data_IF_308728412627
#
_entry.id   IF_308728412627
#
_cell.length_a   1.000
_cell.length_b   1.000
_cell.length_c   1.000
_cell.angle_alpha   90.00
_cell.angle_beta   90.00
_cell.angle_gamma   90.00
#
_symmetry.space_group_name_H-M   'P 1'
#
loop_
_entity.id
_entity.type
_entity.pdbx_description
1 polymer ?
#
# COMPACT_ATOMS: atom_id res chain seq x y z
N UNK A 1 21.56 -43.83 -63.34
CA UNK A 1 20.46 -44.01 -62.54
C UNK A 1 20.66 -43.44 -61.38
N UNK A 2 20.67 -42.40 -60.80
CA UNK A 2 21.15 -41.91 -59.01
C UNK A 2 19.78 -40.95 -59.51
N UNK A 3 18.49 -40.03 -58.26
CA UNK A 3 17.95 -39.47 -58.23
C UNK A 3 17.17 -39.49 -56.49
N UNK A 4 17.39 -38.28 -56.59
CA UNK A 4 16.81 -37.92 -55.18
C UNK A 4 15.61 -37.50 -54.98
N UNK A 5 14.56 -37.41 -54.26
CA UNK A 5 13.93 -35.70 -53.87
C UNK A 5 14.09 -35.53 -52.66
N UNK A 6 13.96 -34.27 -52.61
CA UNK A 6 14.16 -33.04 -51.26
C UNK A 6 12.63 -33.35 -50.70
N UNK A 7 12.07 -32.68 -49.57
CA UNK A 7 11.03 -31.90 -49.12
C UNK A 7 11.00 -32.13 -47.19
N UNK A 8 11.81 -31.21 -46.93
CA UNK A 8 10.63 -29.69 -45.86
C UNK A 8 10.11 -30.64 -44.65
N UNK A 9 10.11 -30.25 -43.26
CA UNK A 9 9.48 -30.18 -41.97
C UNK A 9 10.43 -29.41 -41.47
N UNK A 10 10.83 -28.11 -41.49
CA UNK A 10 11.39 -27.38 -40.51
C UNK A 10 9.76 -26.31 -39.78
N UNK A 11 9.30 -26.84 -39.10
CA UNK A 11 8.16 -26.20 -38.70
C UNK A 11 8.82 -25.14 -37.54
N UNK A 12 8.44 -24.08 -38.33
CA UNK A 12 8.39 -22.73 -38.52
C UNK A 12 7.41 -22.28 -36.76
N UNK A 13 8.07 -22.62 -35.62
CA UNK A 13 7.48 -21.68 -34.71
C UNK A 13 7.65 -20.13 -34.10
N UNK A 14 7.03 -19.68 -35.68
CA UNK A 14 7.02 -18.28 -35.71
C UNK A 14 6.10 -17.55 -34.87
N UNK A 15 6.78 -17.21 -33.47
CA UNK A 15 6.15 -17.03 -32.31
C UNK A 15 6.38 -15.37 -32.96
N UNK A 16 5.05 -14.70 -33.73
CA UNK A 16 5.30 -13.52 -33.75
C UNK A 16 5.17 -12.47 -33.13
N UNK A 17 6.55 -11.61 -32.94
CA UNK A 17 7.00 -10.70 -31.82
C UNK A 17 6.82 -9.92 -32.03
N UNK A 18 4.77 -9.16 -31.60
CA UNK A 18 4.15 -8.47 -31.91
C UNK A 18 2.92 -8.29 -30.81
N UNK A 19 2.72 -8.97 -30.24
CA UNK A 19 1.37 -9.23 -29.38
C UNK A 19 1.53 -9.18 -27.87
N UNK A 20 3.28 -9.15 -27.70
CA UNK A 20 3.75 -9.35 -25.92
C UNK A 20 3.31 -8.16 -25.32
N UNK A 21 3.14 -6.60 -25.60
CA UNK A 21 3.20 -5.34 -24.91
C UNK A 21 2.10 -5.67 -23.70
N UNK A 22 0.52 -5.99 -24.19
CA UNK A 22 -0.64 -5.90 -23.18
C UNK A 22 -0.57 -6.97 -22.15
N UNK A 23 0.02 -7.04 -21.52
CA UNK A 23 0.14 -7.83 -20.10
C UNK A 23 1.29 -7.65 -19.11
N UNK A 24 1.46 -6.49 -18.50
CA UNK A 24 2.62 -6.12 -17.50
C UNK A 24 1.66 -6.86 -16.37
N UNK A 25 2.24 -8.51 -16.02
CA UNK A 25 1.67 -9.35 -14.86
C UNK A 25 2.14 -8.21 -13.88
N UNK A 26 1.39 -8.06 -13.23
CA UNK A 26 1.85 -7.01 -11.38
C UNK A 26 2.96 -7.88 -11.12
N UNK A 27 3.38 -9.04 -11.08
CA UNK A 27 4.78 -9.41 -10.43
C UNK A 27 6.07 -9.20 -11.20
N UNK A 28 5.71 -8.58 -12.36
CA UNK A 28 6.96 -7.85 -13.11
C UNK A 28 7.37 -6.81 -13.19
N UNK A 29 6.07 -5.93 -12.53
CA UNK A 29 5.92 -4.68 -12.37
C UNK A 29 6.69 -3.81 -11.36
N UNK A 30 6.13 -5.22 -9.81
CA UNK A 30 7.32 -5.04 -8.62
C UNK A 30 8.70 -5.83 -8.60
N UNK A 31 9.63 -6.07 -9.57
CA UNK A 31 10.31 -6.44 -9.97
C UNK A 31 10.77 -7.94 -9.07
N UNK A 32 9.40 -8.70 -8.73
CA UNK A 32 9.78 -9.98 -8.37
C UNK A 32 10.33 -11.68 -8.90
N UNK A 33 10.49 -10.95 -10.10
CA UNK A 33 11.85 -11.82 -10.87
C UNK A 33 12.52 -11.58 -11.65
N UNK A 34 13.92 -12.03 -11.48
CA UNK A 34 15.00 -11.52 -12.43
C UNK A 34 14.64 -12.43 -13.67
N UNK A 35 14.16 -11.44 -14.84
CA UNK A 35 14.00 -12.31 -15.84
C UNK A 35 15.47 -12.65 -16.53
N UNK A 36 15.75 -13.96 -17.17
CA UNK A 36 16.67 -14.11 -17.95
C UNK A 36 16.75 -13.16 -19.31
N UNK A 37 15.34 -13.08 -19.61
CA UNK A 37 15.34 -12.19 -20.96
C UNK A 37 15.71 -10.56 -21.31
N UNK A 38 15.98 -10.16 -19.41
CA UNK A 38 16.13 -8.90 -19.05
C UNK A 38 17.74 -8.82 -19.36
N UNK A 39 18.59 -9.40 -19.40
CA UNK A 39 20.01 -9.05 -19.45
C UNK A 39 20.32 -9.22 -20.99
N UNK A 40 19.09 -10.18 -21.56
CA UNK A 40 19.56 -9.67 -23.64
C UNK A 40 19.05 -8.12 -23.95
N UNK A 41 17.65 -7.87 -23.25
CA UNK A 41 17.42 -6.42 -23.85
C UNK A 41 18.56 -5.22 -23.27
N UNK A 42 18.98 -5.41 -22.25
CA UNK A 42 20.01 -4.33 -21.81
C UNK A 42 21.43 -4.53 -22.55
N UNK A 43 22.01 -5.85 -23.11
CA UNK A 43 23.16 -6.49 -24.05
C UNK A 43 22.92 -5.13 -25.43
N UNK A 44 21.85 -5.16 -25.73
CA UNK A 44 21.56 -4.05 -27.01
C UNK A 44 21.13 -3.17 -27.07
N UNK A 45 20.92 -2.27 -25.86
CA UNK A 45 20.84 -1.35 -26.14
C UNK A 45 22.05 -0.40 -25.31
N UNK A 46 23.07 -1.14 -24.82
CA UNK A 46 24.37 -0.52 -24.45
C UNK A 46 25.28 -0.08 -25.90
N UNK A 47 24.58 -0.48 -27.19
CA UNK A 47 25.24 -0.40 -28.41
C UNK A 47 25.64 1.31 -28.96
N UNK A 48 24.56 1.88 -28.29
CA UNK A 48 24.61 3.11 -29.03
C UNK A 48 24.77 4.35 -27.79
N UNK A 49 25.18 3.97 -26.66
CA UNK A 49 25.87 5.15 -25.57
C UNK A 49 26.99 6.38 -25.49
N UNK A 50 26.75 7.36 -25.50
CA UNK A 50 27.85 7.97 -25.12
C UNK A 50 28.43 8.14 -23.71
N UNK A 51 29.81 8.37 -24.16
CA UNK A 51 31.24 7.44 -23.15
C UNK A 51 30.50 8.28 -21.76
N UNK A 52 29.77 9.46 -21.39
CA UNK A 52 29.39 9.44 -20.35
C UNK A 52 27.82 8.97 -19.83
N UNK A 53 27.45 8.32 -20.57
CA UNK A 53 26.40 7.58 -19.80
C UNK A 53 26.59 6.13 -19.62
N UNK A 54 27.92 5.74 -20.50
CA UNK A 54 28.10 4.33 -19.94
C UNK A 54 29.14 4.66 -18.57
N UNK A 55 29.52 5.49 -18.19
CA UNK A 55 30.41 5.93 -16.98
C UNK A 55 29.46 6.17 -16.12
N UNK A 56 28.04 6.95 -16.25
CA UNK A 56 27.20 7.37 -15.02
C UNK A 56 25.94 5.77 -14.60
N UNK A 57 25.64 5.31 -15.82
CA UNK A 57 25.28 3.72 -15.42
C UNK A 57 26.24 3.18 -14.73
N UNK A 58 27.83 2.39 -15.15
CA UNK A 58 28.68 2.12 -14.32
C UNK A 58 28.66 2.27 -12.64
N UNK A 59 28.38 3.49 -12.53
CA UNK A 59 28.70 4.23 -10.98
C UNK A 59 26.61 3.51 -10.46
N UNK A 60 25.62 4.06 -11.04
CA UNK A 60 24.29 3.81 -10.76
C UNK A 60 24.45 2.25 -10.50
N UNK A 61 25.03 1.57 -11.30
CA UNK A 61 24.45 -0.17 -11.13
C UNK A 61 25.99 -0.81 -10.19
N UNK A 62 26.67 0.22 -9.52
CA UNK A 62 27.49 -0.45 -8.65
C UNK A 62 27.01 -0.43 -7.06
N UNK A 63 27.13 -1.70 -7.00
CA UNK A 63 26.31 -2.45 -5.88
C UNK A 63 27.07 -1.56 -4.28
N UNK A 64 28.28 -0.88 -4.44
CA UNK A 64 28.24 0.38 -3.40
C UNK A 64 28.24 1.22 -3.64
N UNK A 65 27.03 2.05 -4.18
CA UNK A 65 26.70 3.24 -4.53
C UNK A 65 25.05 2.37 -3.99
N UNK A 66 24.58 1.15 -4.38
CA UNK A 66 23.35 1.07 -4.05
C UNK A 66 23.25 1.19 -2.10
N UNK A 67 24.48 0.30 -1.54
CA UNK A 67 24.50 0.39 -0.42
C UNK A 67 24.83 1.55 0.48
N UNK A 68 25.41 2.46 -0.38
CA UNK A 68 25.57 3.80 0.19
C UNK A 68 24.78 4.83 0.08
N UNK A 69 23.47 4.66 -0.85
CA UNK A 69 22.09 5.45 -0.57
C UNK A 69 21.45 4.21 0.39
N UNK A 70 21.20 3.14 0.38
CA UNK A 70 20.45 2.79 1.70
C UNK A 70 20.60 3.51 2.63
N UNK A 71 21.86 3.14 2.82
CA UNK A 71 23.13 3.50 4.35
C UNK A 71 22.34 5.58 4.36
N UNK A 72 22.23 6.33 3.81
CA UNK A 72 21.88 7.36 3.79
C UNK A 72 19.76 7.35 3.76
N UNK A 73 19.66 6.63 2.99
CA UNK A 73 18.36 6.50 3.62
C UNK A 73 18.17 6.14 4.96
N UNK A 74 18.82 5.18 5.24
CA UNK A 74 19.08 4.54 7.25
C UNK A 74 19.33 6.01 7.91
N UNK A 75 20.08 7.09 7.37
CA UNK A 75 20.76 8.16 8.53
C UNK A 75 19.74 9.12 8.12
N UNK A 76 19.01 9.68 7.23
CA UNK A 76 18.12 10.38 6.88
C UNK A 76 16.55 9.99 7.66
N UNK A 77 16.23 8.59 7.86
CA UNK A 77 15.25 7.95 8.46
C UNK A 77 15.50 8.62 10.05
N UNK A 78 16.60 8.47 10.72
CA UNK A 78 16.88 8.02 12.08
C UNK A 78 17.02 9.75 12.15
N UNK A 79 17.25 10.73 11.46
CA UNK A 79 17.15 12.31 11.37
C UNK A 79 15.96 12.73 11.39
N UNK A 80 14.45 12.61 11.12
CA UNK A 80 13.19 12.70 11.29
C UNK A 80 12.79 12.38 12.42
N UNK A 81 13.23 11.06 13.08
CA UNK A 81 12.95 10.55 14.36
C UNK A 81 13.60 11.84 15.26
N UNK A 82 15.16 11.74 15.28
CA UNK A 82 15.38 12.63 16.45
C UNK A 82 14.29 14.06 16.09
N UNK A 83 14.63 14.59 15.03
CA UNK A 83 13.66 15.48 14.98
C UNK A 83 12.38 15.98 15.55
N UNK A 84 11.17 14.36 15.34
CA UNK A 84 10.12 14.47 15.78
C UNK A 84 10.30 14.50 17.69
N UNK A 85 11.14 13.71 17.82
CA UNK A 85 11.17 13.67 19.42
C UNK A 85 11.72 15.11 20.08
N UNK A 86 12.84 15.93 19.77
CA UNK A 86 12.90 16.94 19.63
C UNK A 86 11.84 17.88 19.80
N UNK A 87 10.95 17.93 18.57
CA UNK A 87 9.78 18.93 18.42
C UNK A 87 8.92 18.48 19.32
N UNK A 88 8.75 17.14 20.02
CA UNK A 88 7.93 17.02 20.83
C UNK A 88 8.00 17.22 22.35
N UNK A 89 9.73 17.11 22.99
CA UNK A 89 10.11 17.38 24.25
C UNK A 89 9.95 18.97 24.08
N UNK A 90 10.60 19.60 23.13
CA UNK A 90 10.92 21.14 23.23
C UNK A 90 9.14 21.92 22.61
N UNK A 91 8.57 21.65 23.43
CA UNK A 91 6.57 22.22 22.83
C UNK A 91 6.16 23.70 22.81
N UNK A 92 7.57 24.56 22.82
CA UNK A 92 7.22 25.85 22.86
C UNK A 92 8.29 26.74 21.82
N UNK A 93 8.99 26.00 20.92
CA UNK A 93 10.02 26.63 20.32
C UNK A 93 9.20 26.53 18.76
N UNK A 94 8.45 27.37 18.36
CA UNK A 94 7.95 26.79 16.61
C UNK A 94 9.49 27.36 15.57
N UNK A 95 10.13 27.30 16.55
CA UNK A 95 11.05 27.47 15.11
C UNK A 95 12.42 26.19 15.27
N UNK A 96 12.07 25.42 13.79
CA UNK A 96 12.87 24.38 14.11
C UNK A 96 14.67 24.70 14.01
N UNK A 97 15.03 24.29 14.51
CA UNK A 97 16.24 24.80 14.53
C UNK A 97 16.96 24.73 13.41
N UNK A 98 17.73 25.52 13.31
CA UNK A 98 18.67 26.02 11.92
C UNK A 98 19.44 24.78 11.85
N UNK A 99 20.27 23.71 12.50
CA UNK A 99 20.87 22.49 11.91
C UNK A 99 19.84 21.73 11.28
N UNK A 100 18.94 21.18 11.95
CA UNK A 100 17.70 20.38 11.24
C UNK A 100 17.46 20.83 10.08
N UNK A 101 17.46 22.17 9.80
CA UNK A 101 16.75 22.48 8.62
C UNK A 101 17.97 22.16 7.56
N UNK A 102 19.22 22.73 7.84
CA UNK A 102 19.95 22.68 7.04
C UNK A 102 20.61 20.89 6.67
N UNK A 103 20.51 20.39 7.85
CA UNK A 103 20.32 18.80 7.70
C UNK A 103 19.50 18.20 6.28
N UNK A 104 17.87 18.74 6.38
CA UNK A 104 17.08 18.35 5.58
C UNK A 104 17.46 18.47 3.50
N UNK A 105 17.98 19.97 3.93
CA UNK A 105 18.51 20.19 2.37
C UNK A 105 19.64 19.24 2.07
N UNK A 106 20.65 18.88 3.28
CA UNK A 106 21.67 18.19 2.55
C UNK A 106 20.96 16.84 2.22
N UNK A 107 20.26 16.37 2.88
CA UNK A 107 19.50 14.82 2.53
C UNK A 107 18.81 15.31 0.91
N UNK A 108 18.07 16.03 0.93
CA UNK A 108 17.16 16.72 -0.23
C UNK A 108 18.09 16.47 -1.23
N UNK A 109 19.29 17.36 -1.67
CA UNK A 109 20.43 17.61 -2.49
C UNK A 109 20.94 16.29 -2.79
N UNK A 110 21.31 15.40 -2.07
CA UNK A 110 21.93 13.83 -1.98
C UNK A 110 20.57 13.19 -3.21
N UNK A 111 19.65 13.16 -2.72
CA UNK A 111 18.81 12.23 -3.65
C UNK A 111 17.97 12.54 -4.40
N UNK A 112 18.00 14.11 -4.72
CA UNK A 112 18.13 14.51 -5.98
C UNK A 112 19.27 14.30 -6.94
N UNK A 113 20.42 14.55 -6.68
CA UNK A 113 21.55 14.01 -7.15
C UNK A 113 21.42 12.53 -7.72
N UNK A 114 21.06 11.94 -6.64
CA UNK A 114 20.93 10.50 -6.73
C UNK A 114 19.85 9.79 -7.50
N UNK A 115 18.66 10.32 -7.59
CA UNK A 115 17.51 10.14 -8.80
C UNK A 115 18.15 11.36 -10.02
N UNK A 116 18.18 11.95 -10.09
CA UNK A 116 18.43 12.25 -11.31
C UNK A 116 19.99 11.70 -12.14
N UNK A 117 20.67 11.43 -11.17
CA UNK A 117 21.75 9.94 -12.11
C UNK A 117 21.17 8.60 -12.29
N UNK A 118 19.91 8.26 -11.57
CA UNK A 118 19.70 7.22 -12.31
C UNK A 118 18.29 7.62 -13.59
N UNK A 119 17.80 8.85 -13.67
CA UNK A 119 16.65 8.98 -14.64
C UNK A 119 17.91 9.03 -15.84
N UNK A 120 19.07 9.87 -15.54
CA UNK A 120 19.96 10.03 -16.50
C UNK A 120 20.60 8.65 -17.48
N UNK A 121 20.93 8.16 -16.74
CA UNK A 121 21.69 6.31 -16.61
C UNK A 121 20.18 5.43 -17.68
N UNK A 122 19.34 5.52 -16.97
CA UNK A 122 17.86 4.79 -17.47
C UNK A 122 16.99 5.45 -18.28
N UNK A 123 16.90 6.68 -18.85
CA UNK A 123 16.40 7.78 -19.70
C UNK A 123 15.10 7.65 -19.84
N UNK A 124 14.26 6.94 -20.72
CA UNK A 124 12.90 6.62 -20.87
C UNK A 124 12.95 5.32 -20.67
N UNK A 125 13.44 4.50 -20.71
CA UNK A 125 13.70 2.88 -19.97
C UNK A 125 13.21 3.14 -18.11
N UNK A 126 13.25 4.08 -17.37
CA UNK A 126 13.15 4.53 -16.51
C UNK A 126 11.66 4.04 -15.83
N UNK A 127 11.06 3.80 -17.08
CA UNK A 127 9.60 3.87 -16.93
C UNK A 127 8.91 2.59 -17.07
N UNK A 128 9.43 2.05 -17.82
CA UNK A 128 9.08 0.80 -18.65
C UNK A 128 9.74 -0.86 -17.90
N UNK A 129 10.82 -0.67 -17.34
CA UNK A 129 11.48 -1.68 -16.73
C UNK A 129 11.26 -2.36 -16.04
N UNK A 130 11.58 -3.50 -15.65
CA UNK A 130 11.08 -4.70 -14.29
C UNK A 130 11.74 -3.82 -13.28
N UNK A 131 10.49 -3.55 -12.04
CA UNK A 131 10.89 -2.97 -10.78
C UNK A 131 10.50 -1.26 -11.65
N UNK A 132 10.24 -0.78 -12.31
CA UNK A 132 10.17 0.70 -12.73
C UNK A 132 8.71 1.40 -11.78
N UNK A 133 7.99 0.64 -10.68
CA UNK A 133 7.26 1.08 -9.73
C UNK A 133 7.90 1.88 -8.96
N UNK A 134 9.11 1.15 -8.32
CA UNK A 134 10.13 1.80 -7.34
C UNK A 134 10.69 2.85 -7.60
N UNK A 135 10.96 3.15 -8.83
CA UNK A 135 11.85 3.60 -9.51
C UNK A 135 11.12 5.19 -9.51
N UNK A 136 9.80 4.87 -10.15
CA UNK A 136 8.82 5.79 -9.95
C UNK A 136 8.28 6.42 -9.35
N UNK A 137 7.87 5.80 -7.33
CA UNK A 137 8.08 5.83 -6.10
C UNK A 137 9.47 6.73 -5.77
N UNK A 138 10.43 6.37 -5.63
CA UNK A 138 11.64 7.06 -5.00
C UNK A 138 11.46 8.73 -5.98
N UNK A 139 11.32 9.04 -7.12
CA UNK A 139 11.14 9.81 -7.84
C UNK A 139 10.10 10.66 -7.39
N UNK A 140 9.00 10.25 -7.18
CA UNK A 140 7.85 10.79 -6.46
C UNK A 140 8.41 10.93 -5.15
N UNK A 141 8.76 10.46 -4.17
CA UNK A 141 8.94 10.83 -2.85
C UNK A 141 10.56 12.19 -3.21
N UNK A 142 11.47 12.24 -4.05
CA UNK A 142 11.91 13.31 -4.03
C UNK A 142 11.31 14.70 -4.47
N UNK A 143 10.21 13.99 -5.36
CA UNK A 143 9.57 15.88 -5.63
C UNK A 143 8.64 15.80 -4.79
N UNK A 144 8.18 15.64 -3.83
CA UNK A 144 7.73 15.60 -2.80
C UNK A 144 7.94 16.39 -1.80
N UNK A 145 9.32 15.99 -1.32
CA UNK A 145 10.25 16.60 -0.65
C UNK A 145 11.09 17.82 -1.16
N UNK A 146 10.71 18.03 -2.68
CA UNK A 146 11.39 19.43 -2.62
C UNK A 146 9.86 20.39 -2.99
N UNK A 147 8.90 19.62 -3.14
CA UNK A 147 7.14 20.66 -3.07
C UNK A 147 7.16 21.47 -1.67
N UNK A 148 7.29 20.25 -0.89
CA UNK A 148 7.41 20.55 0.83
C UNK A 148 8.54 21.63 1.36
N UNK A 149 9.67 21.54 1.07
CA UNK A 149 10.80 22.37 1.15
C UNK A 149 10.48 23.85 0.35
N UNK A 150 9.62 23.88 -0.82
CA UNK A 150 9.35 25.54 -1.76
C UNK A 150 8.03 25.66 -0.83
N UNK A 151 7.29 25.29 -0.11
CA UNK A 151 5.50 25.40 0.10
C UNK A 151 6.61 25.73 1.68
N UNK A 152 7.32 25.49 2.26
CA UNK A 152 7.74 25.72 3.88
C UNK A 152 8.47 27.62 3.52
N UNK A 153 9.00 27.39 2.76
CA UNK A 153 9.91 28.67 2.09
C UNK A 153 8.76 29.98 1.86
N UNK A 154 8.01 29.74 1.17
CA UNK A 154 6.68 30.73 0.82
C UNK A 154 5.92 30.73 1.84
N UNK A 155 5.29 30.10 2.88
CA UNK A 155 4.73 30.17 3.56
C UNK A 155 5.01 31.13 4.85
N UNK A 156 6.66 30.64 4.83
CA UNK A 156 7.20 32.53 6.03
C UNK A 156 6.91 33.95 5.08
N UNK A 157 6.08 33.46 3.95
CA UNK A 157 6.34 35.17 3.65
C UNK A 157 4.99 35.50 3.76
N UNK A 158 3.87 34.55 3.21
CA UNK A 158 2.46 34.64 2.91
C UNK A 158 1.58 34.36 4.25
N UNK A 159 1.15 35.33 5.07
CA UNK A 159 -0.04 35.18 6.41
C UNK A 159 -1.37 34.34 6.23
N UNK A 160 -1.36 33.31 5.01
CA UNK A 160 -2.95 33.09 5.00
C UNK A 160 -3.19 31.81 6.01
N UNK A 161 -4.61 32.04 6.35
CA UNK A 161 -5.10 31.14 7.15
C UNK A 161 -4.75 29.36 7.16
N UNK A 162 -4.82 29.31 5.42
CA UNK A 162 -4.56 27.72 4.95
C UNK A 162 -3.54 27.36 5.34
N UNK A 163 -2.35 28.01 5.26
CA UNK A 163 -0.85 27.87 5.83
C UNK A 163 -1.42 26.77 7.22
N UNK A 164 -1.72 27.11 8.03
CA UNK A 164 -1.49 26.27 9.58
C UNK A 164 -1.90 25.00 9.38
N UNK A 165 -3.02 24.37 8.74
CA UNK A 165 -3.15 22.99 8.08
C UNK A 165 -2.50 22.39 7.45
N UNK A 166 -2.04 23.49 6.00
CA UNK A 166 -1.31 22.72 5.33
C UNK A 166 0.29 22.28 5.81
N UNK A 167 0.81 23.00 6.63
CA UNK A 167 1.70 23.09 7.06
C UNK A 167 2.38 21.72 7.82
N UNK A 168 0.97 21.68 8.41
CA UNK A 168 0.87 20.17 9.84
C UNK A 168 1.01 19.16 8.49
N UNK A 169 0.20 19.21 7.87
CA UNK A 169 0.37 17.74 6.89
C UNK A 169 1.54 18.34 5.59
N UNK A 170 1.96 18.81 5.80
CA UNK A 170 3.45 19.01 4.74
C UNK A 170 4.38 18.37 6.00
N UNK A 171 4.29 18.74 7.28
CA UNK A 171 5.19 17.96 8.09
C UNK A 171 4.90 16.29 8.04
N UNK A 172 3.91 16.08 7.99
CA UNK A 172 3.53 14.34 8.23
C UNK A 172 4.05 13.69 6.70
N UNK A 173 4.04 14.88 5.46
CA UNK A 173 4.91 14.02 4.47
C UNK A 173 6.38 13.67 4.30
N UNK A 174 7.08 14.43 5.07
CA UNK A 174 8.28 14.26 5.57
C UNK A 174 8.68 12.92 5.73
N UNK A 175 7.79 12.12 6.69
CA UNK A 175 7.71 10.99 7.38
C UNK A 175 7.50 9.85 6.32
N UNK A 176 6.80 9.99 4.96
CA UNK A 176 6.98 9.43 3.69
C UNK A 176 8.11 8.99 3.29
N UNK A 177 9.14 10.13 3.39
CA UNK A 177 10.46 9.44 3.10
C UNK A 177 11.11 8.27 3.42
N UNK A 178 10.53 7.67 4.82
CA UNK A 178 11.03 6.61 5.44
C UNK A 178 10.74 5.36 4.48
N UNK A 179 9.25 5.33 3.96
CA UNK A 179 8.93 4.54 3.32
C UNK A 179 10.06 3.73 1.36
N UNK A 180 11.01 4.67 1.63
CA UNK A 180 11.95 4.62 0.64
C UNK A 180 12.54 2.73 1.04
N UNK A 181 13.23 3.05 1.89
CA UNK A 181 13.88 2.05 2.57
C UNK A 181 12.95 0.50 1.85
N UNK A 182 11.54 0.49 1.55
CA UNK A 182 10.57 -0.54 1.33
C UNK A 182 11.60 -0.87 -0.25
N UNK A 183 11.68 0.40 -0.96
CA UNK A 183 12.08 0.32 -2.57
C UNK A 183 13.22 0.25 -2.73
N UNK A 184 14.36 -0.33 -1.29
CA UNK A 184 15.30 -0.92 -1.47
C UNK A 184 15.78 -1.99 -1.40
N UNK A 185 15.21 -2.74 -0.44
CA UNK A 185 15.38 -4.15 0.13
C UNK A 185 14.54 -5.13 -0.87
N UNK A 186 14.80 -6.25 -1.20
CA UNK A 186 14.14 -7.19 -1.99
C UNK A 186 13.42 -8.05 -1.08
N UNK A 187 13.70 -8.13 0.13
CA UNK A 187 12.80 -8.88 1.61
C UNK A 187 11.98 -8.24 1.48
N UNK A 188 11.83 -6.75 1.60
CA UNK A 188 10.77 -5.79 2.00
C UNK A 188 9.80 -5.60 0.73
N UNK A 189 10.07 -5.52 -0.77
CA UNK A 189 9.34 -5.72 -1.97
C UNK A 189 8.31 -7.04 -2.15
N UNK A 190 9.09 -8.16 -1.35
CA UNK A 190 8.68 -9.57 -1.30
C UNK A 190 7.51 -9.60 -0.52
N UNK A 191 7.61 -8.72 0.46
CA UNK A 191 6.61 -9.24 1.62
C UNK A 191 5.27 -7.92 1.31
N UNK A 192 6.08 -7.10 0.91
CA UNK A 192 5.14 -6.29 0.83
C UNK A 192 3.72 -6.49 -0.44
N UNK A 193 4.56 -7.11 -1.50
CA UNK A 193 4.30 -7.98 -2.81
C UNK A 193 2.81 -8.44 -1.94
N UNK A 194 3.21 -9.36 -1.22
CA UNK A 194 2.14 -10.36 -0.64
C UNK A 194 1.22 -10.06 0.09
N UNK A 195 1.36 -8.73 1.15
CA UNK A 195 0.43 -8.40 1.89
C UNK A 195 -0.64 -7.67 0.84
N UNK A 196 -0.14 -6.67 -0.40
CA UNK A 196 -0.48 -6.15 -1.53
C UNK A 196 -1.65 -7.35 -2.23
N UNK A 197 -1.40 -8.26 -2.15
CA UNK A 197 -1.80 -9.36 -2.95
C UNK A 197 -3.00 -9.98 -2.54
N UNK A 198 -2.49 -10.19 -0.81
CA UNK A 198 -3.94 -10.58 0.00
C UNK A 198 -4.99 -9.65 0.39
N UNK A 199 -4.41 -7.88 0.25
CA UNK A 199 -5.78 -7.36 0.04
C UNK A 199 -6.40 -6.83 -0.47
N UNK A 200 -6.36 -7.40 -2.24
CA UNK A 200 -7.68 -7.95 -2.58
C UNK A 200 -8.71 -8.80 -2.96
N UNK A 201 -8.24 -9.24 -2.05
CA UNK A 201 -9.46 -10.53 -1.57
C UNK A 201 -9.98 -10.25 -0.59
N UNK A 202 -8.97 -9.74 0.37
CA UNK A 202 -9.69 -9.28 1.96
C UNK A 202 -10.73 -7.44 1.38
N UNK A 203 -10.46 -6.60 0.13
CA UNK A 203 -10.72 -5.56 -0.11
C UNK A 203 -12.36 -5.76 0.33
N UNK A 204 -12.86 -6.79 -1.22
CA UNK A 204 -14.22 -7.00 -0.91
C UNK A 204 -15.31 -7.44 0.03
N UNK A 205 -14.58 -7.86 0.89
CA UNK A 205 -15.13 -8.39 2.10
C UNK A 205 -15.32 -7.58 3.24
N UNK A 206 -14.29 -6.68 3.15
CA UNK A 206 -14.14 -5.33 3.87
C UNK A 206 -15.31 -4.45 3.65
N UNK A 207 -15.31 -4.70 2.51
CA UNK A 207 -16.57 -3.41 1.77
C UNK A 207 -17.90 -4.19 1.93
N UNK A 208 -17.94 -5.41 1.86
CA UNK A 208 -19.54 -5.85 2.36
C UNK A 208 -19.59 -5.57 3.47
N UNK A 209 -18.93 -6.17 4.78
CA UNK A 209 -19.18 -5.59 5.68
C UNK A 209 -19.56 -3.90 6.23
N UNK A 210 -18.47 -3.26 5.58
CA UNK A 210 -19.14 -1.78 5.37
C UNK A 210 -20.52 -1.66 5.03
N UNK A 211 -20.58 -2.07 3.68
CA UNK A 211 -22.13 -1.83 3.62
C UNK A 211 -22.88 -2.31 4.39
N UNK A 212 -22.92 -3.51 4.49
CA UNK A 212 -23.88 -3.90 6.16
C UNK A 212 -24.54 -2.95 6.69
N UNK A 213 -22.92 -2.40 7.62
CA UNK A 213 -22.75 -1.73 8.58
C UNK A 213 -23.45 -0.30 8.21
N UNK A 214 -23.18 0.21 6.85
CA UNK A 214 -23.85 1.53 6.05
C UNK A 214 -25.46 1.40 6.18
N UNK A 215 -25.70 0.57 5.99
CA UNK A 215 -27.25 0.10 5.82
C UNK A 215 -28.16 0.13 7.74
N UNK A 216 -27.54 -0.87 7.84
CA UNK A 216 -27.76 -0.78 9.57
C UNK A 216 -27.92 0.35 10.37
N UNK A 217 -26.74 1.09 9.95
CA UNK A 217 -26.57 2.33 10.73
C UNK A 217 -27.53 3.74 10.34
N UNK A 218 -27.96 3.61 8.59
CA UNK A 218 -29.22 4.29 7.90
C UNK A 218 -30.39 3.75 8.73
N UNK A 219 -30.50 2.77 9.23
CA UNK A 219 -32.16 2.24 9.27
C UNK A 219 -32.28 2.61 10.48
N UNK A 220 -31.36 2.45 11.84
CA UNK A 220 -31.72 3.13 12.88
C UNK A 220 -31.93 4.33 13.18
N UNK A 221 -30.91 5.58 12.53
CA UNK A 221 -30.95 6.54 12.63
C UNK A 221 -32.25 6.76 11.36
N UNK A 222 -32.71 6.30 10.80
CA UNK A 222 -34.09 7.07 10.29
C UNK A 222 -35.35 6.40 11.40
N UNK A 223 -35.50 4.77 11.92
CA UNK A 223 -36.78 4.74 13.11
C UNK A 223 -36.45 5.87 14.27
N UNK A 224 -34.92 6.05 14.54
CA UNK A 224 -34.87 6.96 15.36
C UNK A 224 -35.24 8.57 15.53
N UNK A 225 -34.53 8.60 13.95
CA UNK A 225 -35.42 10.48 13.45
C UNK A 225 -36.80 10.01 13.12
N UNK A 226 -37.23 9.56 12.96
CA UNK A 226 -38.95 9.21 13.05
C UNK A 226 -39.38 8.98 14.33
N UNK A 227 -39.30 8.77 14.89
CA UNK A 227 -39.59 7.88 16.36
C UNK A 227 -39.47 9.83 17.09
N UNK A 228 -38.62 10.67 16.83
CA UNK A 228 -38.38 12.05 17.50
C UNK A 228 -39.01 12.68 16.52
N UNK A 229 -39.20 12.76 15.73
CA UNK A 229 -40.71 13.58 14.43
C UNK A 229 -41.88 13.47 14.77
N UNK A 230 -42.26 12.43 15.30
CA UNK A 230 -43.72 11.52 15.44
C UNK A 230 -44.26 11.90 17.66
N UNK A 231 -42.97 12.89 17.77
CA UNK A 231 -42.78 12.76 18.96
C UNK A 231 -43.25 12.15 20.19
N UNK A 232 -43.08 10.45 19.79
CA UNK A 232 -43.15 9.10 20.57
C UNK A 232 -42.17 9.30 21.41
N UNK A 233 -40.88 9.68 21.07
CA UNK A 233 -39.15 9.65 21.84
C UNK A 233 -39.52 10.88 22.69
N UNK A 234 -39.08 10.03 24.03
CA UNK A 234 -38.99 11.30 25.06
C UNK A 234 -37.78 12.05 25.11
N UNK A 235 -37.88 13.16 25.56
CA UNK A 235 -36.56 13.94 25.49
C UNK A 235 -35.37 13.48 26.42
N UNK A 236 -35.68 12.58 27.28
CA UNK A 236 -34.29 11.93 28.07
C UNK A 236 -33.62 10.76 27.10
N UNK A 237 -34.53 10.44 26.67
CA UNK A 237 -34.16 9.03 25.26
C UNK A 237 -33.06 9.66 24.48
N UNK A 238 -33.50 11.10 24.00
CA UNK A 238 -32.84 11.39 22.85
C UNK A 238 -31.38 11.86 23.37
N UNK A 239 -31.17 12.32 24.54
CA UNK A 239 -29.78 12.49 24.99
C UNK A 239 -28.93 11.40 24.96
N UNK A 240 -29.31 10.39 25.50
CA UNK A 240 -28.72 9.12 25.50
C UNK A 240 -28.55 8.27 23.84
N UNK A 241 -29.53 8.22 23.08
CA UNK A 241 -29.20 8.18 21.88
C UNK A 241 -28.49 8.81 20.69
N UNK A 242 -28.48 10.05 21.13
CA UNK A 242 -27.47 11.06 20.18
C UNK A 242 -26.09 10.72 19.92
N UNK A 243 -25.83 10.01 21.63
CA UNK A 243 -24.25 9.53 21.43
C UNK A 243 -23.95 8.77 20.82
N UNK A 244 -24.65 7.79 20.37
CA UNK A 244 -24.41 6.83 19.70
C UNK A 244 -24.85 6.80 18.20
N UNK A 245 -26.07 8.00 18.13
CA UNK A 245 -26.76 8.01 16.72
C UNK A 245 -27.34 9.90 16.48
N UNK A 246 -26.86 10.07 16.89
CA UNK A 246 -26.91 11.49 16.38
C UNK A 246 -27.08 11.83 15.16
N UNK A 247 -25.80 11.35 14.21
CA UNK A 247 -25.95 11.56 12.93
C UNK A 247 -25.41 9.83 12.55
N UNK A 248 -25.05 10.08 10.87
CA UNK A 248 -25.45 8.76 10.49
C UNK A 248 -23.37 8.47 10.10
N UNK A 249 -22.57 9.13 10.28
CA UNK A 249 -21.50 9.10 10.57
C UNK A 249 -21.01 8.00 12.20
N UNK A 250 -21.84 9.03 13.22
CA UNK A 250 -21.78 8.33 14.22
C UNK A 250 -22.56 7.27 14.90
N UNK A 251 -23.19 6.99 13.77
CA UNK A 251 -23.97 5.16 13.99
C UNK A 251 -23.31 4.51 13.05
N UNK A 252 -22.90 4.33 11.99
CA UNK A 252 -21.77 3.67 11.54
C UNK A 252 -20.32 3.51 12.18
N UNK A 253 -19.75 4.07 12.69
CA UNK A 253 -18.62 4.18 14.04
C UNK A 253 -19.16 3.80 15.36
N UNK A 254 -20.29 3.99 15.90
CA UNK A 254 -20.70 3.08 16.66
C UNK A 254 -21.04 1.67 16.26
N UNK A 255 -21.53 1.36 15.21
CA UNK A 255 -21.40 0.01 15.11
C UNK A 255 -20.65 -0.34 14.60
N UNK A 256 -19.39 -0.15 14.37
CA UNK A 256 -18.02 -0.35 13.71
C UNK A 256 -17.15 -0.91 15.19
N UNK A 257 -17.48 -0.07 16.36
CA UNK A 257 -16.59 -0.20 17.39
C UNK A 257 -17.57 -1.29 18.14
N UNK A 258 -18.72 -1.74 17.83
CA UNK A 258 -19.69 -2.88 18.62
C UNK A 258 -18.85 -3.72 17.53
N UNK A 259 -18.63 -4.19 16.57
CA UNK A 259 -18.48 -5.34 15.29
C UNK A 259 -17.00 -5.43 16.03
N UNK A 260 -16.24 -4.74 15.72
CA UNK A 260 -14.81 -4.88 16.19
C UNK A 260 -14.80 -5.03 17.69
N UNK A 261 -15.51 -5.00 18.80
CA UNK A 261 -15.30 -5.25 20.23
C UNK A 261 -14.71 -4.51 21.16
N UNK A 262 -14.94 -2.75 20.73
CA UNK A 262 -14.26 -1.70 21.03
C UNK A 262 -14.97 -1.16 22.72
N UNK A 263 -16.42 -1.64 22.12
CA UNK A 263 -17.51 -1.12 22.94
C UNK A 263 -18.41 -3.19 23.27
N UNK A 264 -18.91 -3.23 24.41
CA UNK A 264 -19.89 -4.28 24.60
C UNK A 264 -21.32 -3.33 24.03
N UNK A 265 -21.44 -4.67 22.81
CA UNK A 265 -22.99 -4.00 21.70
C UNK A 265 -24.12 -4.20 22.61
N UNK A 266 -24.23 -4.49 23.49
CA UNK A 266 -24.72 -4.68 24.84
C UNK A 266 -25.44 -3.09 25.25
N UNK A 267 -24.11 -1.76 25.16
CA UNK A 267 -24.28 -0.97 25.97
C UNK A 267 -25.26 0.05 24.58
N UNK A 268 -24.83 -0.41 23.36
CA UNK A 268 -25.12 -0.11 21.62
C UNK A 268 -26.51 -0.20 21.80
N UNK A 269 -27.37 -1.39 22.21
CA UNK A 269 -28.63 -2.41 21.85
C UNK A 269 -29.25 -1.61 22.74
N UNK A 270 -28.81 -1.72 24.44
CA UNK A 270 -29.81 -1.12 25.42
C UNK A 270 -30.59 0.01 25.42
N UNK A 271 -30.12 1.56 24.66
CA UNK A 271 -31.07 2.47 24.35
C UNK A 271 -31.95 2.12 23.40
N UNK A 272 -31.77 1.35 22.27
CA UNK A 272 -32.80 1.21 21.12
C UNK A 272 -33.76 0.52 21.76
N UNK A 273 -33.57 -0.55 22.89
CA UNK A 273 -34.42 -1.08 22.99
C UNK A 273 -35.78 -0.90 24.07
N UNK A 274 -34.98 1.02 24.97
CA UNK A 274 -35.66 1.18 25.87
C UNK A 274 -36.49 2.15 25.07
N UNK A 275 -35.90 2.86 24.17
CA UNK A 275 -36.40 4.24 23.87
C UNK A 275 -37.08 4.46 22.77
N UNK A 276 -36.87 3.09 21.54
CA UNK A 276 -37.35 3.38 20.09
C UNK A 276 -38.36 1.38 20.32
N UNK A 277 -38.06 0.40 20.32
CA UNK A 277 -38.70 -0.60 20.32
C UNK A 277 -37.80 -1.49 20.60
N UNK A 278 -38.26 -2.74 21.29
CA UNK A 278 -37.99 -4.42 21.18
C UNK A 278 -37.40 -4.76 19.45
N UNK A 279 -38.45 -4.80 18.53
CA UNK A 279 -38.49 -5.20 17.41
C UNK A 279 -37.25 -4.37 16.86
N UNK A 280 -36.59 -3.63 16.97
CA UNK A 280 -35.24 -2.84 16.50
C UNK A 280 -34.38 -3.50 16.89
N UNK A 281 -34.17 -3.49 18.18
CA UNK A 281 -33.05 -4.09 18.82
C UNK A 281 -32.84 -5.53 18.50
N UNK A 282 -34.16 -6.19 18.10
CA UNK A 282 -34.05 -7.61 17.60
C UNK A 282 -33.31 -7.66 16.45
N UNK A 283 -33.28 -6.43 15.43
CA UNK A 283 -32.73 -6.81 14.09
C UNK A 283 -31.35 -6.44 14.60
N UNK A 284 -30.86 -5.56 15.22
CA UNK A 284 -30.01 -4.96 15.76
C UNK A 284 -29.07 -6.52 16.30
N UNK A 285 -29.88 -7.07 17.03
CA UNK A 285 -29.09 -8.29 17.46
C UNK A 285 -29.04 -9.48 16.22
N UNK A 286 -29.56 -9.72 15.75
CA UNK A 286 -29.34 -10.44 14.10
C UNK A 286 -28.21 -9.75 13.02
N UNK A 287 -28.18 -8.38 13.06
CA UNK A 287 -26.66 -8.39 12.83
C UNK A 287 -25.56 -7.71 13.32
N UNK A 288 -25.45 -7.93 14.40
CA UNK A 288 -24.48 -7.91 15.01
C UNK A 288 -24.24 -9.80 15.48
N UNK A 289 -25.05 -10.31 15.23
CA UNK A 289 -24.70 -12.10 15.19
C UNK A 289 -23.92 -12.09 13.77
N UNK A 290 -25.03 -12.09 13.11
CA UNK A 290 -24.50 -11.65 11.69
C UNK A 290 -22.91 -11.40 11.40
N UNK A 291 -23.14 -10.22 11.83
CA UNK A 291 -21.66 -9.57 11.60
C UNK A 291 -20.34 -10.16 12.13
N UNK A 292 -20.54 -10.37 13.26
CA UNK A 292 -19.52 -11.23 14.42
C UNK A 292 -18.98 -12.02 14.07
N UNK A 293 -20.02 -13.20 13.18
CA UNK A 293 -19.80 -14.68 12.15
C UNK A 293 -18.94 -14.31 10.93
N UNK A 294 -19.43 -13.59 10.01
CA UNK A 294 -19.17 -12.99 9.12
C UNK A 294 -17.63 -12.25 9.31
N UNK A 295 -17.08 -11.73 10.81
CA UNK A 295 -15.83 -11.53 10.79
C UNK A 295 -15.13 -12.70 11.06
N UNK A 296 -15.51 -13.63 12.21
CA UNK A 296 -15.10 -14.77 12.22
C UNK A 296 -14.48 -15.88 11.23
N UNK A 297 -15.45 -15.86 10.33
CA UNK A 297 -15.47 -16.67 9.12
C UNK A 297 -14.37 -16.10 8.38
N UNK A 298 -14.29 -14.80 7.97
CA UNK A 298 -13.42 -14.14 7.43
C UNK A 298 -11.75 -14.65 7.65
N UNK A 299 -11.47 -14.36 9.14
CA UNK A 299 -10.29 -14.54 10.40
C UNK A 299 -10.04 -16.01 9.60
N UNK A 300 -11.03 -16.73 10.19
CA UNK A 300 -10.68 -18.47 9.56
C UNK A 300 -10.68 -18.37 7.98
N UNK A 301 -11.31 -18.21 7.60
CA UNK A 301 -11.33 -18.33 6.15
C UNK A 301 -9.68 -18.12 5.76
N UNK A 302 -8.93 -16.64 6.23
CA UNK A 302 -7.88 -16.59 5.35
C UNK A 302 -6.95 -17.26 6.09
N UNK A 303 -7.43 -17.84 7.61
CA UNK A 303 -6.22 -19.03 8.23
C UNK A 303 -6.09 -20.18 7.14
N UNK A 304 -7.45 -20.50 7.27
CA UNK A 304 -7.89 -22.05 6.25
C UNK A 304 -7.07 -21.77 5.07
N UNK A 305 -7.55 -20.99 4.13
CA UNK A 305 -6.65 -20.40 2.78
C UNK A 305 -5.08 -20.72 2.77
N UNK A 306 -4.59 -19.78 3.37
CA UNK A 306 -2.96 -20.01 3.56
C UNK A 306 -2.93 -21.59 4.08
N UNK A 307 -3.66 -21.97 4.92
CA UNK A 307 -2.89 -23.82 5.57
C UNK A 307 -3.19 -24.94 4.25
N UNK A 308 -4.25 -24.56 3.26
CA UNK A 308 -4.48 -25.37 2.29
C UNK A 308 -3.82 -25.46 1.03
N UNK A 309 -3.30 -23.65 0.82
CA UNK A 309 -2.12 -23.59 -0.16
C UNK A 309 -1.10 -24.44 -0.19
N UNK A 310 -0.57 -24.06 1.26
CA UNK A 310 0.73 -24.55 1.96
C UNK A 310 0.91 -26.33 1.91
N UNK A 311 -0.54 -26.57 2.13
CA UNK A 311 -0.86 -28.23 1.78
C UNK A 311 -0.24 -28.78 0.50
N UNK A 312 -1.38 -27.55 -0.29
CA UNK A 312 -1.12 -28.35 -1.92
C UNK A 312 0.12 -28.40 -2.60
N UNK A 313 1.19 -27.19 -2.14
CA UNK A 313 2.31 -27.23 -2.49
C UNK A 313 2.84 -28.19 -2.08
N UNK A 314 2.98 -28.71 -1.23
CA UNK A 314 3.85 -29.76 -0.10
C UNK A 314 3.09 -30.52 -1.16
N UNK A 315 2.26 -31.24 -1.61
CA UNK A 315 1.91 -32.62 -1.97
C UNK A 315 2.32 -32.08 -3.60
N UNK A 316 1.73 -31.01 -4.77
CA UNK A 316 2.75 -30.66 -5.77
C UNK A 316 4.79 -31.41 -5.78
N UNK A 317 4.89 -30.99 -5.02
CA UNK A 317 6.31 -31.17 -4.14
C UNK A 317 7.01 -32.91 -4.22
N UNK A 318 5.60 -33.32 -3.18
CA UNK A 318 6.14 -34.80 -3.37
C UNK A 318 6.07 -35.69 -4.39
N UNK A 319 4.66 -35.15 -4.95
CA UNK A 319 4.24 -35.43 -6.60
C UNK A 319 6.00 -35.64 -7.64
N UNK A 320 6.39 -34.29 -7.36
CA UNK A 320 7.32 -34.37 -8.47
C UNK A 320 8.10 -34.86 -7.93
N UNK A 321 8.85 -35.54 -6.38
CA UNK A 321 9.78 -36.31 -5.96
C UNK A 321 9.52 -37.84 -6.77
N UNK A 322 8.53 -38.13 -6.39
CA UNK A 322 8.19 -39.48 -6.52
C UNK A 322 8.13 -39.64 -8.10
N UNK A 323 7.80 -38.89 -8.95
CA UNK A 323 7.98 -39.04 -10.51
C UNK A 323 9.92 -39.01 -10.65
N UNK A 324 10.49 -38.13 -9.64
CA UNK A 324 11.77 -38.38 -10.15
C UNK A 324 12.30 -39.69 -9.71
N UNK A 325 12.22 -39.95 -8.43
CA UNK A 325 12.23 -41.61 -8.15
C UNK A 325 12.21 -42.68 -9.20
N UNK A 326 10.74 -42.78 -9.88
CA UNK A 326 10.57 -43.23 -10.90
C UNK A 326 11.56 -43.74 -12.10
N UNK A 327 11.76 -41.92 -12.59
CA UNK A 327 12.80 -42.25 -13.84
C UNK A 327 13.89 -42.15 -13.23
N UNK A 328 14.56 -42.78 -11.89
CA UNK A 328 15.73 -42.88 -11.60
C UNK A 328 15.94 -44.13 -11.54
N UNK A 329 14.55 -45.52 -11.62
CA UNK A 329 14.74 -46.68 -11.52
C UNK A 329 14.63 -47.23 -12.44
N UNK A 330 14.22 -46.55 -13.85
CA UNK A 330 14.41 -47.01 -15.23
C UNK A 330 16.06 -46.93 -16.17
#
# INVERSE_FOLDING_TARGET
RRATPSLTARSDFGVNGHNRVSSLTPHRALGLIPSRTQQFYTACADQERNRLSKRVLAIVSSPWFERFALFMNFVSAAFVGIQTDHMARSAVEDHESIVFRVTDIIFLVFFTVEAGMRLFAYRMRFFWMTGWLWNVFDLSLVLIHMTEELIVRTAVEGKDLWSSWLLRMVRVLRTVKLFRVIGHIDEFRMLLACVLHSCKSFFWVVAFLFLMNYVMATYLVQVISSSRYSGELSPAGWVVLKEWYGSLDTAVYSLFVGLTGGVDWHEIVGPIKVYISPWAASIFIAFMLFGILALMNIVTGTFVQNAIERADEVKALHKVQQARRLFRSL
#
